data_IF_886100428402
#
_entry.id   IF_886100428402
#
_cell.length_a   1.000
_cell.length_b   1.000
_cell.length_c   1.000
_cell.angle_alpha   90.00
_cell.angle_beta   90.00
_cell.angle_gamma   90.00
#
_symmetry.space_group_name_H-M   'P 1'
#
loop_
_entity.id
_entity.type
_entity.pdbx_description
1 polymer ?
#
# COMPACT_ATOMS: atom_id res chain seq x y z
N UNK A 1 -23.62 -78.09 47.10
CA UNK A 1 -23.87 -78.82 46.39
C UNK A 1 -25.22 -77.77 44.76
N UNK A 2 -24.95 -78.38 43.56
CA UNK A 2 -25.58 -78.10 42.14
C UNK A 2 -25.83 -77.08 41.91
N UNK A 3 -26.12 -75.89 41.21
CA UNK A 3 -25.42 -76.74 39.52
C UNK A 3 -25.23 -75.63 38.64
N UNK A 4 -24.31 -76.18 37.75
CA UNK A 4 -23.97 -75.46 36.81
C UNK A 4 -24.62 -75.49 35.47
N UNK A 5 -25.16 -74.51 34.77
CA UNK A 5 -25.56 -74.98 33.61
C UNK A 5 -25.20 -73.98 32.69
N UNK A 6 -24.65 -74.32 31.56
CA UNK A 6 -24.32 -74.19 30.25
C UNK A 6 -24.86 -73.18 29.76
N UNK A 7 -24.99 -72.06 28.68
CA UNK A 7 -25.15 -71.77 27.49
C UNK A 7 -24.20 -70.88 26.80
N UNK A 8 -23.87 -70.85 25.46
CA UNK A 8 -23.04 -70.32 24.81
C UNK A 8 -24.10 -69.89 24.23
N UNK A 9 -24.08 -68.55 23.97
CA UNK A 9 -24.09 -67.93 22.02
C UNK A 9 -24.95 -66.06 22.00
N UNK A 10 -23.70 -65.15 22.05
CA UNK A 10 -24.15 -64.04 21.76
C UNK A 10 -23.01 -62.95 22.16
N UNK A 11 -22.15 -62.75 20.66
CA UNK A 11 -21.23 -61.23 20.62
C UNK A 11 -22.35 -60.00 20.54
N UNK A 12 -22.46 -59.28 21.13
CA UNK A 12 -22.38 -57.76 21.11
C UNK A 12 -21.51 -57.12 21.42
N UNK A 13 -20.79 -56.43 20.62
CA UNK A 13 -20.00 -54.94 21.32
C UNK A 13 -20.87 -53.96 20.73
N UNK A 14 -20.96 -53.63 22.23
CA UNK A 14 -21.52 -51.79 22.12
C UNK A 14 -20.36 -51.45 21.88
N UNK A 15 -20.52 -50.61 20.47
CA UNK A 15 -19.44 -49.89 20.27
C UNK A 15 -19.79 -48.56 20.77
N UNK A 16 -19.50 -47.81 21.33
CA UNK A 16 -19.69 -46.00 22.05
C UNK A 16 -18.96 -45.59 20.74
N UNK A 17 -20.14 -45.27 19.62
CA UNK A 17 -19.82 -44.00 18.49
C UNK A 17 -19.10 -43.21 19.31
N UNK A 18 -18.08 -42.93 18.96
CA UNK A 18 -17.09 -41.51 18.88
C UNK A 18 -18.03 -40.98 18.29
N UNK A 19 -18.90 -40.15 18.80
CA UNK A 19 -19.47 -38.93 18.43
C UNK A 19 -17.92 -37.50 17.86
N UNK A 20 -17.64 -37.46 16.41
CA UNK A 20 -16.51 -36.76 16.30
C UNK A 20 -17.77 -35.14 16.32
N UNK A 21 -18.03 -34.58 17.67
CA UNK A 21 -18.23 -33.34 17.73
C UNK A 21 -17.33 -32.18 16.74
N UNK A 22 -17.37 -32.35 15.61
CA UNK A 22 -17.10 -31.23 14.54
C UNK A 22 -17.46 -29.93 15.45
N UNK A 23 -16.92 -29.29 16.35
CA UNK A 23 -16.94 -27.97 16.73
C UNK A 23 -16.94 -27.11 14.99
N UNK A 24 -18.27 -26.42 14.95
CA UNK A 24 -17.96 -25.52 13.78
C UNK A 24 -17.61 -24.45 13.55
N UNK A 25 -16.48 -24.45 13.28
CA UNK A 25 -15.75 -22.72 13.18
C UNK A 25 -16.57 -21.89 12.78
N UNK A 26 -16.94 -21.25 13.65
CA UNK A 26 -17.30 -19.58 13.45
C UNK A 26 -17.01 -19.14 12.32
N UNK A 27 -18.09 -18.93 10.86
CA UNK A 27 -16.97 -18.13 9.98
C UNK A 27 -17.54 -16.94 10.53
N UNK A 28 -16.64 -16.33 10.06
CA UNK A 28 -15.63 -14.79 10.31
C UNK A 28 -15.68 -14.28 8.87
N UNK A 29 -15.30 -12.50 8.78
CA UNK A 29 -14.86 -11.79 7.67
C UNK A 29 -13.86 -11.88 7.55
N UNK A 30 -12.73 -11.98 6.47
CA UNK A 30 -11.17 -11.88 6.81
C UNK A 30 -11.12 -10.77 5.96
N UNK A 31 -10.71 -9.33 5.94
CA UNK A 31 -10.46 -8.55 5.37
C UNK A 31 -8.51 -8.30 4.70
N UNK A 32 -8.86 -7.67 3.58
CA UNK A 32 -7.48 -7.95 2.81
C UNK A 32 -7.36 -7.11 2.01
N UNK A 33 -5.90 -5.87 2.38
CA UNK A 33 -5.62 -5.20 1.16
C UNK A 33 -4.97 -5.72 0.25
N UNK A 34 -5.50 -6.00 -0.88
CA UNK A 34 -5.30 -6.77 -2.42
C UNK A 34 -4.42 -6.21 -3.11
N UNK A 35 -4.88 -4.53 -3.31
CA UNK A 35 -3.61 -3.70 -4.45
C UNK A 35 -3.82 -2.44 -3.64
N UNK A 36 -2.64 -1.82 -4.11
CA UNK A 36 -2.62 -0.61 -4.01
C UNK A 36 -2.19 0.00 -5.82
N UNK A 37 -2.21 0.58 -5.93
CA UNK A 37 -2.16 1.80 -7.47
C UNK A 37 -2.28 3.18 -7.07
N UNK A 38 -1.25 3.52 -8.18
CA UNK A 38 -0.29 5.10 -7.90
C UNK A 38 -1.20 5.79 -9.21
N UNK A 39 -1.62 6.90 -9.49
CA UNK A 39 -1.50 7.21 -10.37
C UNK A 39 -2.08 8.95 -10.92
N UNK A 40 -0.69 9.39 -11.77
CA UNK A 40 0.13 8.95 -12.72
C UNK A 40 1.12 8.07 -12.24
N UNK A 41 1.52 6.35 -12.89
CA UNK A 41 2.72 5.70 -12.06
C UNK A 41 3.65 5.92 -11.75
N UNK A 42 3.97 7.84 -12.10
CA UNK A 42 5.52 8.04 -11.98
C UNK A 42 4.64 9.57 -11.66
N UNK A 43 3.92 10.46 -10.83
CA UNK A 43 3.40 11.58 -10.71
C UNK A 43 4.77 12.42 -9.98
N UNK A 44 5.04 13.37 -9.87
CA UNK A 44 5.97 14.27 -9.43
C UNK A 44 5.56 14.51 -8.14
N UNK A 45 6.44 14.89 -7.21
CA UNK A 45 6.91 15.16 -5.98
C UNK A 45 5.79 15.95 -5.41
N UNK A 46 4.90 15.40 -4.17
CA UNK A 46 3.79 16.64 -3.89
C UNK A 46 2.03 16.19 -4.57
N UNK A 47 2.64 15.39 -5.71
CA UNK A 47 1.53 14.99 -6.81
C UNK A 47 1.53 13.30 -6.99
N UNK A 48 0.05 13.00 -7.37
CA UNK A 48 -0.23 11.36 -6.98
C UNK A 48 -1.33 10.96 -6.67
N UNK A 49 -2.22 9.78 -7.13
CA UNK A 49 -3.84 9.63 -6.32
C UNK A 49 -3.27 8.14 -6.09
N UNK A 50 -2.81 7.58 -4.84
CA UNK A 50 -3.01 6.24 -4.28
C UNK A 50 -4.82 5.78 -3.79
N UNK A 51 -4.67 4.66 -4.51
CA UNK A 51 -5.89 3.84 -4.37
C UNK A 51 -5.78 2.72 -3.73
N UNK A 52 -6.07 1.77 -2.64
CA UNK A 52 -6.00 0.70 -2.01
C UNK A 52 -7.37 0.13 -3.07
N UNK A 53 -7.14 -1.23 -2.79
CA UNK A 53 -8.47 -2.27 -3.24
C UNK A 53 -8.26 -2.86 -1.77
N UNK A 54 -9.51 -3.42 -1.12
CA UNK A 54 -9.96 -3.84 0.01
C UNK A 54 -10.91 -4.75 -0.23
N UNK A 55 -10.67 -6.22 -0.25
CA UNK A 55 -11.48 -7.09 -0.13
C UNK A 55 -11.74 -7.52 1.32
N UNK A 56 -13.09 -8.36 1.37
CA UNK A 56 -13.25 -9.61 2.37
C UNK A 56 -13.31 -10.56 1.67
N UNK A 57 -12.05 -11.23 2.34
CA UNK A 57 -12.45 -13.06 1.58
C UNK A 57 -12.42 -14.03 2.78
N UNK A 58 -13.20 -13.56 3.43
CA UNK A 58 -13.92 -14.18 4.91
C UNK A 58 -15.04 -14.81 4.32
N UNK A 59 -15.69 -15.76 5.00
CA UNK A 59 -16.55 -16.36 4.94
C UNK A 59 -17.96 -15.62 5.31
N UNK A 60 -18.23 -14.60 6.25
CA UNK A 60 -19.07 -13.62 6.36
C UNK A 60 -18.63 -11.93 6.21
N UNK A 61 -20.17 -11.65 6.22
CA UNK A 61 -19.72 -10.06 6.06
C UNK A 61 -19.22 -9.64 7.55
N UNK A 62 -18.81 -8.16 7.25
CA UNK A 62 -18.06 -7.17 8.56
C UNK A 62 -19.72 -6.82 9.44
N UNK A 63 -20.83 -6.56 8.27
CA UNK A 63 -22.25 -6.16 9.11
C UNK A 63 -22.21 -4.51 8.86
N UNK A 64 -23.70 -4.44 8.36
CA UNK A 64 -24.21 -3.46 7.64
C UNK A 64 -23.79 -1.90 8.48
N UNK A 65 -23.01 -1.74 9.57
CA UNK A 65 -23.07 -0.67 10.54
C UNK A 65 -22.31 -0.91 10.71
N UNK A 66 -20.96 -1.00 10.34
CA UNK A 66 -19.70 -1.46 11.11
C UNK A 66 -18.62 -0.41 10.57
N UNK A 67 -17.87 0.47 11.00
CA UNK A 67 -16.87 1.27 10.05
C UNK A 67 -15.51 0.61 10.37
N UNK A 68 -14.43 0.50 9.38
CA UNK A 68 -13.47 -0.20 9.13
C UNK A 68 -12.76 0.95 9.08
N UNK A 69 -11.83 0.97 10.24
CA UNK A 69 -10.97 2.10 10.09
C UNK A 69 -9.60 1.58 9.21
N UNK A 70 -8.74 2.78 8.08
CA UNK A 70 -8.11 2.78 7.58
C UNK A 70 -6.80 3.54 7.81
N UNK A 71 -5.76 2.69 7.70
CA UNK A 71 -4.37 3.84 7.97
C UNK A 71 -3.56 3.69 6.90
N UNK A 72 -2.85 5.07 6.33
CA UNK A 72 -2.18 5.32 4.78
C UNK A 72 -0.63 5.45 5.59
N UNK A 73 0.56 4.83 5.31
CA UNK A 73 2.11 4.93 5.79
C UNK A 73 2.87 5.14 4.52
N UNK A 74 3.45 6.38 4.91
CA UNK A 74 4.82 6.99 3.27
C UNK A 74 6.01 6.35 4.61
N UNK A 75 6.80 5.63 3.98
CA UNK A 75 8.22 5.31 4.46
C UNK A 75 8.46 4.87 6.12
N UNK A 76 7.04 4.38 6.11
CA UNK A 76 6.80 3.79 7.69
C UNK A 76 6.15 4.99 8.36
N UNK A 77 6.04 6.02 7.84
CA UNK A 77 4.73 7.05 9.12
C UNK A 77 3.63 7.22 8.17
N UNK A 78 2.65 6.95 9.58
CA UNK A 78 1.18 7.43 8.98
C UNK A 78 1.01 8.89 8.65
N UNK A 79 0.73 8.96 7.11
CA UNK A 79 0.46 9.75 6.86
C UNK A 79 -1.07 10.76 5.74
N UNK A 80 -1.88 9.66 6.55
CA UNK A 80 -3.65 9.95 6.12
C UNK A 80 -4.06 8.44 6.47
N UNK A 81 -5.36 8.98 6.96
CA UNK A 81 -6.24 7.98 7.45
C UNK A 81 -7.68 7.75 6.56
N UNK A 82 -8.41 6.36 6.01
CA UNK A 82 -9.74 6.49 5.61
C UNK A 82 -10.55 5.49 6.48
N UNK A 83 -11.85 5.55 6.22
CA UNK A 83 -13.17 5.25 6.27
C UNK A 83 -14.00 4.16 5.34
N UNK A 84 -14.16 2.78 5.43
CA UNK A 84 -15.29 1.94 4.86
C UNK A 84 -16.45 2.04 5.82
N UNK A 85 -17.81 2.68 5.35
CA UNK A 85 -18.75 2.88 5.98
C UNK A 85 -19.92 1.66 5.76
N UNK A 86 -20.56 1.40 6.72
CA UNK A 86 -21.43 0.15 6.26
C UNK A 86 -20.92 -1.41 6.38
N UNK A 87 -19.67 -1.60 6.55
CA UNK A 87 -18.76 -2.73 6.51
C UNK A 87 -18.81 -3.05 5.10
N UNK A 88 -17.90 -4.40 5.13
CA UNK A 88 -18.03 -5.21 3.78
C UNK A 88 -18.56 -6.53 3.95
N UNK A 89 -19.68 -7.17 2.75
CA UNK A 89 -20.28 -7.82 2.38
C UNK A 89 -18.99 -9.07 2.13
N UNK A 90 -19.40 -10.48 2.06
CA UNK A 90 -18.83 -11.71 2.25
C UNK A 90 -18.29 -11.68 0.28
N UNK A 91 -16.87 -11.69 0.28
CA UNK A 91 -16.70 -11.61 -1.45
C UNK A 91 -16.50 -10.29 -1.54
N UNK A 92 -17.08 -9.16 -1.17
CA UNK A 92 -17.06 -7.28 -1.54
C UNK A 92 -15.82 -7.14 -1.46
N UNK A 93 -15.84 -6.19 -2.23
CA UNK A 93 -14.84 -5.33 -2.63
C UNK A 93 -15.39 -3.85 -2.27
N UNK A 94 -14.01 -2.93 -1.64
CA UNK A 94 -13.93 -1.31 -1.81
C UNK A 94 -12.95 -0.70 -2.04
N UNK A 95 -13.02 0.58 -2.13
CA UNK A 95 -11.94 1.07 -2.68
C UNK A 95 -11.62 2.47 -1.88
N UNK A 96 -10.23 2.32 -0.93
CA UNK A 96 -9.95 3.40 -0.39
C UNK A 96 -8.86 4.80 -0.81
N UNK A 97 -8.95 6.04 -1.24
CA UNK A 97 -8.35 6.76 -1.99
C UNK A 97 -7.13 7.61 -1.14
N UNK A 98 -6.32 8.11 -1.07
CA UNK A 98 -5.48 9.26 -0.40
C UNK A 98 -5.90 10.33 -0.86
N UNK A 99 -5.55 11.28 -0.12
CA UNK A 99 -5.94 12.55 0.14
C UNK A 99 -4.73 13.68 0.17
N UNK A 100 -3.81 12.92 1.17
CA UNK A 100 -2.28 14.16 1.14
C UNK A 100 -1.28 13.35 1.68
N UNK A 101 -1.43 12.01 1.40
CA UNK A 101 0.25 11.13 1.62
C UNK A 101 0.91 10.77 -0.16
N UNK A 102 1.82 12.16 -0.30
CA UNK A 102 2.70 12.12 -1.57
C UNK A 102 4.31 12.66 -0.37
N UNK A 103 4.94 12.35 -0.97
CA UNK A 103 6.59 12.65 -0.84
C UNK A 103 6.74 13.78 -1.75
N UNK A 104 7.85 14.40 -0.25
CA UNK A 104 8.52 15.80 -0.79
C UNK A 104 9.71 15.51 -1.72
N UNK A 105 10.32 14.46 -1.72
CA UNK A 105 11.54 13.76 -2.50
C UNK A 105 11.08 13.47 -3.61
N UNK A 106 12.17 13.20 -4.84
CA UNK A 106 11.95 12.07 -5.75
C UNK A 106 12.48 11.05 -5.23
N UNK A 107 12.24 10.17 -5.89
CA UNK A 107 12.96 8.69 -5.75
C UNK A 107 11.80 7.71 -5.23
N UNK A 108 12.50 6.60 -4.97
CA UNK A 108 11.75 5.18 -4.56
C UNK A 108 10.61 5.16 -3.06
N UNK A 109 9.20 5.57 -3.15
CA UNK A 109 9.00 5.25 -1.48
C UNK A 109 7.88 3.87 -1.29
N UNK A 110 8.08 4.11 -0.07
CA UNK A 110 7.37 2.69 0.45
C UNK A 110 5.73 2.97 1.05
N UNK A 111 5.07 2.97 0.13
CA UNK A 111 3.70 3.19 0.32
C UNK A 111 2.55 2.09 0.91
N UNK A 112 2.34 1.84 2.84
CA UNK A 112 1.69 0.83 3.19
C UNK A 112 0.18 1.50 3.50
N UNK A 113 -0.93 0.13 3.14
CA UNK A 113 -2.26 0.32 3.82
C UNK A 113 -2.32 -0.64 4.73
N UNK A 114 -3.44 -0.18 5.89
CA UNK A 114 -3.44 -1.17 6.77
C UNK A 114 -5.25 -1.09 6.99
N UNK A 115 -5.77 -1.67 7.00
CA UNK A 115 -7.60 -1.72 7.06
C UNK A 115 -7.68 -2.41 8.70
N UNK A 116 -8.97 -2.07 8.99
CA UNK A 116 -9.61 -2.14 10.59
C UNK A 116 -8.01 -1.88 11.69
N UNK A 117 -7.59 -0.94 11.51
CA UNK A 117 -6.47 -0.40 12.27
C UNK A 117 -7.35 -0.36 13.79
N UNK A 118 -8.32 0.01 13.70
CA UNK A 118 -8.65 -0.46 15.54
C UNK A 118 -9.49 -1.87 15.99
N UNK A 119 -9.02 -3.00 15.11
CA UNK A 119 -9.96 -4.15 15.17
C UNK A 119 -10.78 -4.23 15.90
N UNK A 120 -12.12 -3.34 14.93
CA UNK A 120 -13.47 -3.48 14.85
C UNK A 120 -13.85 -4.65 14.63
N UNK A 121 -13.38 -5.19 13.44
CA UNK A 121 -14.04 -6.35 12.97
C UNK A 121 -13.16 -7.43 13.66
N UNK A 122 -14.04 -8.54 14.51
CA UNK A 122 -13.15 -9.95 14.31
C UNK A 122 -13.13 -10.64 13.40
N UNK A 123 -11.50 -11.24 12.96
CA UNK A 123 -11.24 -11.99 11.28
C UNK A 123 -11.29 -13.23 12.24
N UNK A 124 -11.01 -13.84 10.97
CA UNK A 124 -10.35 -15.38 10.44
C UNK A 124 -8.79 -15.22 10.67
N UNK A 125 -8.48 -13.91 10.37
CA UNK A 125 -6.98 -13.73 10.42
C UNK A 125 -6.64 -12.25 10.59
N UNK A 126 -5.75 -11.99 11.75
CA UNK A 126 -5.86 -10.69 11.81
C UNK A 126 -4.36 -9.72 11.48
N UNK A 127 -3.48 -10.82 10.74
CA UNK A 127 -2.07 -10.14 10.37
C UNK A 127 -2.05 -9.85 8.41
N UNK A 128 -2.94 -10.19 8.47
CA UNK A 128 -3.21 -10.19 6.83
C UNK A 128 -3.59 -9.09 5.98
N UNK A 129 -3.89 -7.84 7.07
CA UNK A 129 -4.73 -6.25 6.97
C UNK A 129 -3.73 -5.63 6.53
N UNK A 130 -2.82 -5.91 5.81
CA UNK A 130 -1.58 -4.89 5.53
C UNK A 130 -0.94 -5.09 4.16
N UNK A 131 -0.78 -4.15 3.12
CA UNK A 131 -0.15 -4.26 1.89
C UNK A 131 0.68 -3.30 2.34
N UNK A 132 2.21 -3.70 1.60
CA UNK A 132 3.20 -2.49 1.09
C UNK A 132 3.76 -2.61 -0.05
N UNK A 133 3.73 -1.68 -0.78
CA UNK A 133 4.11 -1.77 -2.08
C UNK A 133 4.88 -0.30 -2.55
N UNK A 134 6.19 -0.29 -3.21
CA UNK A 134 6.98 0.80 -3.55
C UNK A 134 6.80 1.26 -5.05
N UNK A 135 6.38 2.56 -4.71
CA UNK A 135 6.45 3.83 -5.52
C UNK A 135 7.41 4.33 -6.55
N UNK A 136 7.29 5.22 -7.63
CA UNK A 136 8.45 6.12 -7.87
C UNK A 136 8.28 7.48 -8.21
N UNK A 137 8.38 8.44 -7.11
CA UNK A 137 8.16 9.97 -7.74
C UNK A 137 8.98 10.38 -7.97
N UNK A 138 8.95 11.78 -9.16
CA UNK A 138 9.67 12.43 -9.96
C UNK A 138 9.73 13.43 -9.44
N UNK A 139 11.26 14.24 -9.67
CA UNK A 139 11.30 15.72 -9.52
C UNK A 139 11.60 16.72 -10.77
N UNK A 140 12.37 17.50 -10.40
CA UNK A 140 12.83 18.15 -11.89
C UNK A 140 13.95 17.24 -12.63
N UNK A 141 14.17 17.91 -13.59
CA UNK A 141 15.06 16.88 -14.51
C UNK A 141 16.00 18.01 -15.23
N UNK A 142 17.29 18.43 -14.93
CA UNK A 142 17.64 19.51 -15.79
C UNK A 142 18.75 19.01 -16.38
N UNK A 143 18.45 19.68 -17.61
CA UNK A 143 19.32 19.02 -19.17
C UNK A 143 19.93 20.69 -19.63
N UNK A 144 21.21 20.40 -19.94
CA UNK A 144 22.46 21.36 -20.67
C UNK A 144 21.42 21.07 -22.20
N UNK A 145 21.12 22.52 -22.66
CA UNK A 145 21.00 22.34 -24.20
C UNK A 145 21.82 23.30 -24.69
N UNK A 146 22.39 24.68 -24.29
CA UNK A 146 23.47 25.06 -25.24
C UNK A 146 24.34 25.65 -24.02
N UNK A 147 25.63 26.18 -24.53
CA UNK A 147 26.78 27.20 -24.09
C UNK A 147 27.06 28.03 -25.38
N UNK A 148 26.92 29.07 -25.36
CA UNK A 148 27.23 30.32 -26.08
C UNK A 148 27.82 31.65 -25.35
N UNK A 149 29.40 31.50 -26.53
CA UNK A 149 30.15 32.91 -25.74
C UNK A 149 29.75 34.05 -26.83
N UNK A 150 29.80 34.98 -26.37
CA UNK A 150 29.54 36.43 -26.74
C UNK A 150 30.71 37.54 -26.86
N UNK A 151 31.48 38.19 -27.79
CA UNK A 151 31.66 37.50 -28.85
C UNK A 151 32.36 36.27 -28.62
N UNK A 152 32.08 35.41 -30.04
CA UNK A 152 32.43 34.21 -30.46
C UNK A 152 34.03 33.86 -29.78
N UNK A 153 34.91 35.04 -30.04
CA UNK A 153 36.22 35.44 -30.14
C UNK A 153 36.52 36.75 -29.28
N UNK A 154 36.44 36.37 -27.78
CA UNK A 154 36.77 37.28 -26.92
C UNK A 154 38.04 38.09 -26.64
N UNK A 155 38.23 39.29 -26.80
CA UNK A 155 39.87 39.34 -26.12
C UNK A 155 39.99 39.41 -24.32
N UNK A 156 41.38 39.36 -24.02
CA UNK A 156 41.31 38.88 -22.76
C UNK A 156 39.94 39.88 -21.99
N UNK A 157 39.80 39.29 -20.47
CA UNK A 157 38.85 39.62 -20.19
C UNK A 157 37.64 40.19 -20.52
N UNK A 158 37.59 40.13 -21.69
CA UNK A 158 35.97 39.91 -22.06
C UNK A 158 35.10 38.83 -22.48
N UNK A 159 33.40 38.62 -22.91
CA UNK A 159 33.23 37.35 -23.58
C UNK A 159 31.93 37.39 -21.97
N UNK A 160 31.08 37.17 -22.76
CA UNK A 160 29.98 36.82 -21.91
C UNK A 160 29.62 35.40 -22.15
N UNK A 161 29.74 34.50 -21.13
CA UNK A 161 29.33 32.94 -20.85
C UNK A 161 27.42 32.85 -20.77
N UNK A 162 26.78 32.76 -21.94
CA UNK A 162 25.24 32.07 -21.58
C UNK A 162 25.33 30.83 -21.62
N UNK A 163 24.61 30.17 -20.95
CA UNK A 163 24.00 28.99 -20.68
C UNK A 163 22.68 28.37 -20.73
N UNK A 164 21.86 27.69 -21.52
CA UNK A 164 20.74 27.62 -22.10
C UNK A 164 20.45 26.01 -20.96
N UNK A 165 19.44 26.26 -20.32
CA UNK A 165 18.94 24.65 -19.39
C UNK A 165 17.70 25.01 -19.25
N UNK A 166 17.26 23.61 -20.03
CA UNK A 166 16.12 22.97 -19.70
C UNK A 166 15.50 22.14 -18.65
N UNK A 167 14.29 22.18 -17.97
CA UNK A 167 13.65 21.04 -17.27
C UNK A 167 12.81 20.11 -18.33
N UNK A 168 13.08 19.12 -18.24
CA UNK A 168 12.12 18.14 -19.15
C UNK A 168 11.54 16.95 -17.89
N UNK A 169 11.74 17.13 -16.56
CA UNK A 169 11.26 16.55 -15.41
C UNK A 169 9.69 17.34 -15.46
N UNK A 170 8.79 16.51 -14.74
CA UNK A 170 7.22 16.89 -14.70
C UNK A 170 6.91 18.00 -13.47
N UNK A 171 8.21 18.44 -12.52
CA UNK A 171 8.47 19.27 -11.50
C UNK A 171 9.15 20.11 -11.77
N UNK A 172 8.25 21.59 -11.48
CA UNK A 172 9.17 22.62 -11.72
C UNK A 172 10.20 23.18 -10.45
N UNK A 173 11.08 23.77 -11.03
CA UNK A 173 12.32 24.04 -10.10
C UNK A 173 12.27 25.30 -8.80
N UNK A 174 10.91 25.60 -8.99
CA UNK A 174 10.32 26.72 -8.62
C UNK A 174 10.46 27.34 -7.00
N UNK A 175 10.44 26.09 -6.13
CA UNK A 175 10.13 26.61 -4.59
C UNK A 175 10.44 25.24 -3.83
N UNK A 176 11.54 24.10 -4.34
CA UNK A 176 12.97 23.54 -3.53
C UNK A 176 14.32 23.37 -4.15
N UNK A 177 14.57 24.06 -5.36
CA UNK A 177 15.87 24.18 -5.68
C UNK A 177 16.68 25.44 -5.97
N UNK A 178 17.76 25.88 -5.22
CA UNK A 178 18.83 26.32 -5.77
C UNK A 178 19.55 25.45 -6.80
N UNK A 179 19.10 26.40 -8.30
CA UNK A 179 19.98 25.93 -9.45
C UNK A 179 21.38 26.04 -8.98
N UNK A 180 22.10 25.27 -8.55
CA UNK A 180 23.76 25.37 -8.77
C UNK A 180 24.84 25.62 -9.56
N UNK A 181 24.95 26.46 -10.49
CA UNK A 181 25.35 26.67 -12.28
C UNK A 181 26.67 26.75 -11.86
N UNK A 182 28.17 25.80 -11.64
CA UNK A 182 28.90 25.64 -11.74
C UNK A 182 29.82 25.66 -13.47
N UNK A 183 30.63 26.48 -13.70
CA UNK A 183 31.42 26.83 -15.11
C UNK A 183 32.36 26.87 -14.75
N UNK A 184 33.27 26.09 -15.42
CA UNK A 184 34.68 25.87 -15.56
C UNK A 184 35.54 26.35 -16.29
N UNK A 185 36.42 27.41 -16.89
CA UNK A 185 37.42 27.26 -17.67
C UNK A 185 38.59 26.36 -17.64
N UNK A 186 38.76 25.80 -19.05
CA UNK A 186 39.83 25.44 -19.02
C UNK A 186 39.89 23.51 -18.23
N UNK A 187 38.85 23.20 -17.57
CA UNK A 187 39.15 21.96 -16.36
C UNK A 187 39.27 22.55 -15.03
#
# INVERSE_FOLDING_TARGET
MMKRKNALLGILVWGVVAGCWAQTAIAKPDLVVTDIVLSPSMPGVNDGKLTATIKNIGDEGTGIFVNIDIDMYLDGNKCDSGIIVAGLGKGSSATEDTTSCNPKTPGVHKIKFVVDTTSEVSENNENNNSLEKSFTWTGADLVFLDLKLDPATPGVGDGKLTATIKNQGPVGTDTFLNIDIAMYLDG
#
